data_IF_372947559771
#
_entry.id   IF_372947559771
#
_cell.length_a   1.000
_cell.length_b   1.000
_cell.length_c   1.000
_cell.angle_alpha   90.00
_cell.angle_beta   90.00
_cell.angle_gamma   90.00
#
_symmetry.space_group_name_H-M   'P 1'
#
loop_
_entity.id
_entity.type
_entity.pdbx_description
1 polymer ?
#
# COMPACT_ATOMS: atom_id res chain seq x y z
N UNK A 1 26.93 -1.15 1.47
CA UNK A 1 26.07 -0.92 2.44
C UNK A 1 26.03 0.82 2.46
N UNK A 2 27.15 1.47 2.48
CA UNK A 2 26.82 3.07 2.72
C UNK A 2 25.82 4.04 2.23
N UNK A 3 25.39 3.21 0.72
CA UNK A 3 24.26 4.27 0.17
C UNK A 3 22.97 3.57 0.32
N UNK A 4 22.56 2.83 1.27
CA UNK A 4 21.06 2.51 1.26
C UNK A 4 20.39 3.07 2.86
N UNK A 5 20.93 4.10 3.37
CA UNK A 5 19.97 4.92 3.80
C UNK A 5 19.66 6.15 3.21
N UNK A 6 20.83 6.88 2.27
CA UNK A 6 20.12 7.86 1.21
C UNK A 6 19.47 7.38 0.15
N UNK A 7 19.34 6.03 -0.26
CA UNK A 7 18.38 5.15 -1.42
C UNK A 7 17.02 5.29 -0.33
N UNK A 8 17.13 4.93 0.25
CA UNK A 8 15.28 4.45 1.12
C UNK A 8 14.87 5.93 1.42
N UNK A 9 15.91 7.16 1.85
CA UNK A 9 15.28 8.18 2.17
C UNK A 9 15.00 9.16 0.67
N UNK A 10 15.44 8.62 -0.39
CA UNK A 10 14.97 9.39 -2.02
C UNK A 10 13.86 8.89 -1.81
N UNK A 11 13.76 7.30 -2.01
CA UNK A 11 12.56 6.49 -2.49
C UNK A 11 11.47 7.11 -2.03
N UNK A 12 11.47 6.94 -0.27
CA UNK A 12 10.44 8.20 0.16
C UNK A 12 9.80 9.49 0.37
N UNK A 13 10.78 10.21 -0.44
CA UNK A 13 10.40 11.35 -1.15
C UNK A 13 9.89 11.70 -2.07
N UNK A 14 10.56 10.57 -3.17
CA UNK A 14 9.48 10.46 -4.38
C UNK A 14 8.54 9.66 -4.22
N UNK A 15 7.09 10.08 -3.40
CA UNK A 15 6.30 9.33 -3.40
C UNK A 15 5.23 9.38 -4.00
N UNK A 16 5.08 8.54 -5.33
CA UNK A 16 4.47 9.13 -6.29
C UNK A 16 2.30 8.72 -6.19
N UNK A 17 2.17 8.53 -4.91
CA UNK A 17 0.79 8.51 -4.37
C UNK A 17 0.24 9.69 -4.06
N UNK A 18 1.33 10.82 -3.88
CA UNK A 18 0.87 12.49 -3.78
C UNK A 18 0.29 13.13 -5.08
N UNK A 19 0.92 12.42 -6.42
CA UNK A 19 0.42 12.89 -7.48
C UNK A 19 -1.30 12.55 -8.07
N UNK A 20 -1.06 11.02 -7.36
CA UNK A 20 -2.47 10.70 -7.99
C UNK A 20 -3.43 11.28 -6.38
N UNK A 21 -3.06 11.89 -5.53
CA UNK A 21 -4.00 12.46 -4.11
C UNK A 21 -5.18 13.28 -5.04
N UNK A 22 -4.57 14.21 -5.64
CA UNK A 22 -5.96 15.16 -6.45
C UNK A 22 -6.59 14.29 -7.58
N UNK A 23 -6.34 13.72 -8.10
CA UNK A 23 -7.04 12.47 -8.71
C UNK A 23 -8.25 11.93 -8.00
N UNK A 24 -7.75 11.20 -6.96
CA UNK A 24 -8.94 10.38 -6.31
C UNK A 24 -9.34 11.30 -5.10
N UNK A 25 -9.05 12.34 -4.84
CA UNK A 25 -10.37 13.58 -4.51
C UNK A 25 -11.64 14.06 -5.12
N UNK A 26 -10.78 14.43 -6.52
CA UNK A 26 -11.80 14.57 -7.66
C UNK A 26 -12.89 14.02 -7.93
N UNK A 27 -11.91 12.33 -7.89
CA UNK A 27 -13.60 11.88 -8.14
C UNK A 27 -14.25 11.44 -6.97
N UNK A 28 -13.98 11.70 -5.40
CA UNK A 28 -14.30 11.15 -4.86
C UNK A 28 -15.47 12.62 -4.42
N UNK A 29 -15.42 13.72 -4.69
CA UNK A 29 -15.91 14.95 -4.88
C UNK A 29 -17.19 14.84 -5.99
N UNK A 30 -16.74 14.17 -6.91
CA UNK A 30 -17.82 13.87 -8.46
C UNK A 30 -18.64 12.52 -7.57
N UNK A 31 -18.03 11.70 -7.01
CA UNK A 31 -19.12 10.74 -6.81
C UNK A 31 -20.44 11.45 -5.01
N UNK A 32 -19.71 11.95 -4.90
CA UNK A 32 -20.20 12.78 -3.77
C UNK A 32 -21.41 13.21 -4.09
N UNK A 33 -20.85 14.57 -4.78
CA UNK A 33 -22.21 15.24 -5.71
C UNK A 33 -23.37 14.74 -6.94
N UNK A 34 -22.82 13.26 -7.07
CA UNK A 34 -24.25 12.53 -8.17
C UNK A 34 -24.74 12.00 -6.60
N UNK A 35 -24.21 11.05 -5.93
CA UNK A 35 -24.92 10.88 -4.82
C UNK A 35 -25.93 11.68 -4.33
N UNK A 36 -25.43 12.76 -3.84
CA UNK A 36 -26.53 14.03 -3.54
C UNK A 36 -27.09 14.39 -4.35
N UNK A 37 -27.38 14.79 -5.74
CA UNK A 37 -28.13 15.16 -6.49
C UNK A 37 -29.43 13.72 -6.82
N UNK A 38 -28.96 12.81 -6.99
CA UNK A 38 -29.78 11.60 -7.47
C UNK A 38 -30.55 10.81 -6.03
N UNK A 39 -30.18 11.52 -4.88
CA UNK A 39 -30.49 11.04 -3.30
C UNK A 39 -30.37 9.57 -2.88
N UNK A 40 -28.83 9.17 -3.62
CA UNK A 40 -28.30 7.93 -3.35
C UNK A 40 -27.84 7.65 -2.26
N UNK A 41 -28.30 6.72 -1.01
CA UNK A 41 -28.21 6.68 -0.21
C UNK A 41 -26.32 6.09 0.09
N UNK A 42 -25.64 6.31 -0.72
CA UNK A 42 -23.93 5.70 -0.67
C UNK A 42 -23.19 6.44 0.60
N UNK A 43 -23.65 7.89 1.19
CA UNK A 43 -22.78 8.11 2.22
C UNK A 43 -23.74 8.50 3.65
N UNK A 44 -22.83 7.77 4.80
CA UNK A 44 -23.31 8.03 5.89
C UNK A 44 -22.57 8.82 6.40
N UNK A 45 -22.51 9.94 7.61
CA UNK A 45 -21.81 10.76 7.99
C UNK A 45 -21.09 10.11 8.98
N UNK A 46 -21.37 9.65 9.86
CA UNK A 46 -20.64 8.90 10.99
C UNK A 46 -19.53 7.84 10.11
N UNK A 47 -19.46 7.32 9.23
CA UNK A 47 -18.88 6.33 8.52
C UNK A 47 -18.57 7.09 7.76
N UNK A 48 -18.22 8.00 7.03
CA UNK A 48 -17.69 8.95 6.64
C UNK A 48 -16.24 9.24 6.94
N UNK A 49 -16.97 10.05 8.58
CA UNK A 49 -15.90 10.73 9.48
C UNK A 49 -14.78 9.90 9.88
N UNK A 50 -15.69 8.65 10.27
CA UNK A 50 -14.92 7.48 11.16
C UNK A 50 -13.83 6.67 9.91
N UNK A 51 -14.22 6.49 8.51
CA UNK A 51 -13.32 6.82 7.21
C UNK A 51 -12.13 7.10 7.58
N UNK A 52 -12.04 8.51 7.61
CA UNK A 52 -11.25 9.66 7.33
C UNK A 52 -10.25 9.52 8.54
N UNK A 53 -11.00 8.99 10.04
CA UNK A 53 -10.47 9.11 11.15
C UNK A 53 -9.36 7.74 11.29
N UNK A 54 -10.01 6.20 10.20
CA UNK A 54 -8.62 5.27 10.24
C UNK A 54 -7.92 5.82 9.29
N UNK A 55 -7.86 6.40 8.45
CA UNK A 55 -7.00 7.16 7.53
C UNK A 55 -6.06 7.77 7.72
N UNK A 56 -6.15 8.67 8.88
CA UNK A 56 -5.50 9.87 9.99
C UNK A 56 -4.47 8.66 10.93
N UNK A 57 -4.96 7.76 11.41
CA UNK A 57 -4.52 6.95 11.86
C UNK A 57 -3.69 6.27 11.23
N UNK A 58 -4.08 5.78 10.32
CA UNK A 58 -3.23 4.59 9.72
C UNK A 58 -1.87 5.76 9.09
N UNK A 59 -2.18 6.81 8.32
CA UNK A 59 -0.71 7.35 8.14
C UNK A 59 0.40 7.87 9.23
N UNK A 60 -0.48 7.78 10.10
CA UNK A 60 0.57 8.50 11.73
C UNK A 60 1.15 7.26 11.99
N UNK A 61 0.45 6.10 12.24
CA UNK A 61 1.12 4.90 12.71
C UNK A 61 2.25 4.05 11.78
N UNK A 62 1.90 4.55 10.17
CA UNK A 62 2.57 3.47 9.56
C UNK A 62 4.11 4.43 9.00
N UNK A 63 4.18 5.07 9.31
CA UNK A 63 5.63 6.42 9.28
C UNK A 63 6.81 4.99 9.40
N UNK A 64 6.68 4.61 10.71
CA UNK A 64 7.75 4.06 10.86
C UNK A 64 8.04 2.83 9.99
N UNK A 65 6.96 1.97 10.34
CA UNK A 65 7.01 0.60 9.97
C UNK A 65 7.11 1.20 8.26
N UNK A 66 6.78 1.77 7.32
CA UNK A 66 7.42 2.33 5.60
C UNK A 66 8.54 2.24 5.83
N UNK A 67 9.36 3.52 6.82
CA UNK A 67 10.85 3.82 6.49
C UNK A 67 11.30 2.29 6.98
N UNK A 68 11.38 1.26 7.68
CA UNK A 68 11.91 0.26 8.02
C UNK A 68 11.57 -1.12 7.25
N UNK A 69 10.47 -0.62 6.80
CA UNK A 69 9.99 -1.78 5.65
C UNK A 69 11.06 -1.58 4.13
N UNK A 70 11.04 -0.31 3.83
CA UNK A 70 11.70 0.50 2.28
C UNK A 70 13.53 -0.16 2.97
N UNK A 71 13.76 0.26 3.68
CA UNK A 71 14.99 -0.52 4.37
C UNK A 71 15.32 -1.90 4.45
N UNK A 72 14.41 -2.65 4.74
CA UNK A 72 14.81 -3.90 4.70
C UNK A 72 14.42 -4.30 3.48
N UNK A 73 13.51 -3.85 2.47
CA UNK A 73 13.57 -4.44 0.93
C UNK A 73 15.06 -4.13 0.25
N UNK A 74 15.90 -2.97 0.82
CA UNK A 74 16.81 -2.42 0.35
C UNK A 74 17.83 -3.92 0.72
N UNK A 75 18.08 -4.00 2.25
CA UNK A 75 19.08 -5.23 2.41
C UNK A 75 18.92 -6.39 1.80
N UNK A 76 17.31 -6.57 1.53
CA UNK A 76 17.45 -7.81 1.04
C UNK A 76 17.22 -8.07 -0.73
N UNK A 77 17.83 -7.06 -1.41
CA UNK A 77 17.90 -6.69 -2.30
C UNK A 77 19.68 -6.32 -2.71
N UNK A 78 20.18 -6.15 -1.63
CA UNK A 78 21.69 -6.00 -1.50
C UNK A 78 22.41 -7.11 -1.31
N UNK A 79 21.51 -8.52 -0.53
CA UNK A 79 21.57 -10.25 -0.30
C UNK A 79 21.35 -10.71 -1.55
N UNK A 80 20.93 -9.84 -2.63
CA UNK A 80 20.69 -10.94 -3.83
C UNK A 80 21.54 -11.60 -4.18
N UNK A 81 21.51 -12.51 -4.82
CA UNK A 81 22.37 -13.29 -5.79
C UNK A 81 21.75 -12.94 -7.46
N UNK A 82 20.71 -12.02 -7.52
CA UNK A 82 20.22 -11.91 -8.92
C UNK A 82 20.17 -10.57 -9.14
N UNK A 83 20.82 -9.73 -8.04
CA UNK A 83 20.74 -8.71 -8.69
C UNK A 83 21.16 -7.51 -9.75
N UNK A 84 22.36 -7.96 -10.11
CA UNK A 84 23.37 -7.97 -11.59
C UNK A 84 22.52 -8.55 -12.72
N UNK A 85 21.22 -9.32 -12.64
CA UNK A 85 20.52 -9.95 -13.63
C UNK A 85 19.71 -9.28 -13.82
N UNK A 86 18.72 -8.72 -12.82
CA UNK A 86 17.29 -8.03 -13.09
C UNK A 86 17.92 -7.02 -13.29
N UNK A 87 17.46 -6.22 -14.37
CA UNK A 87 17.35 -5.31 -14.78
C UNK A 87 15.85 -4.01 -14.58
N UNK A 88 16.40 -2.80 -15.36
CA UNK A 88 15.05 -2.27 -15.51
C UNK A 88 14.30 -1.89 -17.09
N UNK A 89 14.74 -3.18 -17.53
CA UNK A 89 14.38 -3.52 -19.37
C UNK A 89 12.84 -3.87 -19.11
N UNK A 90 12.55 -4.19 -20.10
CA UNK A 90 10.47 -4.00 -20.37
C UNK A 90 10.11 -5.93 -20.17
N UNK A 91 10.95 -6.67 -20.09
CA UNK A 91 10.50 -7.79 -19.52
C UNK A 91 10.43 -8.37 -18.26
N UNK A 92 11.59 -7.72 -17.77
CA UNK A 92 11.36 -7.54 -15.81
C UNK A 92 10.04 -6.65 -15.36
N UNK A 93 9.75 -5.65 -16.30
CA UNK A 93 8.74 -5.03 -15.43
C UNK A 93 7.51 -5.51 -15.48
N UNK A 94 7.38 -6.66 -16.66
CA UNK A 94 5.73 -7.75 -17.23
C UNK A 94 5.97 -8.61 -16.18
N UNK A 95 7.49 -9.63 -15.67
CA UNK A 95 7.77 -10.43 -14.66
C UNK A 95 7.19 -9.65 -12.96
N UNK A 96 7.89 -8.90 -12.68
CA UNK A 96 7.54 -7.66 -11.75
C UNK A 96 5.93 -8.04 -11.28
N UNK A 97 5.09 -7.04 -12.71
CA UNK A 97 3.75 -7.33 -12.98
C UNK A 97 2.88 -8.27 -11.78
N UNK A 98 3.07 -9.70 -12.60
CA UNK A 98 2.28 -10.89 -12.25
C UNK A 98 2.89 -11.63 -10.71
N UNK A 99 4.43 -11.06 -10.30
CA UNK A 99 4.87 -11.13 -9.42
C UNK A 99 4.27 -10.54 -8.23
N UNK A 100 3.95 -9.38 -8.55
CA UNK A 100 3.58 -8.08 -7.61
C UNK A 100 2.08 -8.02 -7.10
N UNK A 101 1.25 -8.94 -8.02
CA UNK A 101 0.02 -9.04 -8.32
C UNK A 101 0.08 -10.26 -7.43
N UNK A 102 0.56 -11.39 -7.84
CA UNK A 102 0.84 -12.63 -6.61
C UNK A 102 0.65 -12.65 -5.52
N UNK A 103 2.28 -11.49 -4.87
CA UNK A 103 2.62 -11.33 -3.83
C UNK A 103 1.47 -10.49 -3.06
N UNK A 104 0.75 -9.36 -3.61
CA UNK A 104 -0.45 -8.97 -3.32
C UNK A 104 -1.58 -9.37 -2.48
N UNK A 105 -2.07 -10.31 -3.38
CA UNK A 105 -2.93 -11.99 -3.43
C UNK A 105 -2.62 -12.94 -2.46
N UNK A 106 -1.81 -13.23 -1.84
CA UNK A 106 -0.82 -13.98 -1.11
C UNK A 106 -1.41 -12.77 0.33
N UNK A 107 -0.51 -12.19 0.34
CA UNK A 107 -0.43 -10.60 1.80
C UNK A 107 -2.57 -10.71 1.91
N UNK A 108 -2.90 -10.24 0.97
CA UNK A 108 -4.30 -9.83 1.44
C UNK A 108 -5.36 -11.45 1.54
N UNK A 109 -4.59 -11.90 0.86
CA UNK A 109 -5.45 -13.69 1.46
C UNK A 109 -5.41 -13.87 2.68
N UNK A 110 -3.64 -14.29 3.08
CA UNK A 110 -3.01 -14.22 4.85
C UNK A 110 -3.85 -13.31 5.56
N UNK A 111 -4.33 -12.26 5.25
CA UNK A 111 -4.58 -10.90 6.54
C UNK A 111 -6.58 -11.59 6.45
N UNK A 112 -6.84 -12.31 5.73
CA UNK A 112 -8.25 -12.61 5.69
C UNK A 112 -8.43 -14.24 6.71
N UNK A 113 -6.94 -15.25 6.37
CA UNK A 113 -6.89 -16.47 6.94
C UNK A 113 -6.25 -16.01 8.15
N UNK A 114 -5.69 -15.12 8.46
CA UNK A 114 -5.01 -15.54 10.12
C UNK A 114 -5.25 -14.44 11.15
N UNK A 115 -5.88 -15.23 12.12
CA UNK A 115 -6.47 -14.34 12.92
C UNK A 115 -5.44 -13.01 13.37
N UNK A 116 -4.63 -12.87 13.65
CA UNK A 116 -4.04 -11.90 13.90
C UNK A 116 -3.56 -10.71 12.98
N UNK A 117 -3.46 -10.96 11.60
CA UNK A 117 -3.66 -10.34 10.26
C UNK A 117 -5.05 -9.56 10.18
N UNK A 118 -6.13 -10.44 10.53
CA UNK A 118 -7.46 -10.16 10.04
C UNK A 118 -7.45 -8.76 11.36
N UNK A 119 -6.73 -8.84 12.65
CA UNK A 119 -7.51 -7.81 13.80
C UNK A 119 -6.48 -6.47 13.36
N UNK A 120 -5.80 -6.08 12.21
CA UNK A 120 -5.19 -5.25 11.69
C UNK A 120 -6.28 -4.93 10.19
N UNK A 121 -7.06 -5.79 9.67
CA UNK A 121 -7.16 -5.88 8.03
C UNK A 121 -8.89 -5.57 8.43
N UNK A 122 -9.50 -6.15 9.11
CA UNK A 122 -10.73 -5.92 9.75
C UNK A 122 -11.61 -4.35 9.65
N UNK A 123 -10.53 -3.75 10.33
CA UNK A 123 -10.83 -2.06 10.16
C UNK A 123 -11.15 -1.34 8.52
N UNK A 124 -10.48 -2.25 7.42
CA UNK A 124 -10.89 -2.08 5.97
C UNK A 124 -12.05 -2.73 5.48
N UNK A 125 -12.91 -3.60 6.58
CA UNK A 125 -13.76 -4.23 5.99
C UNK A 125 -15.35 -4.13 6.65
N UNK A 126 -14.95 -3.11 7.34
CA UNK A 126 -16.16 -2.66 8.89
C UNK A 126 -16.65 -1.46 8.35
N UNK A 127 -16.99 -1.10 7.08
CA UNK A 127 -17.73 -0.32 6.38
C UNK A 127 -19.45 -1.14 5.94
N UNK A 128 -20.46 -0.49 5.82
CA UNK A 128 -21.42 -1.08 5.37
C UNK A 128 -21.91 0.07 3.94
N UNK A 129 -20.93 0.82 3.74
CA UNK A 129 -21.17 1.56 2.32
C UNK A 129 -19.86 1.31 1.74
N UNK A 130 -19.81 1.04 0.28
CA UNK A 130 -19.34 1.18 -0.83
C UNK A 130 -19.04 2.56 -1.27
N UNK A 131 -18.29 3.07 -1.47
CA UNK A 131 -17.85 4.74 -2.03
C UNK A 131 -16.37 4.49 -1.55
N UNK A 132 -15.81 6.08 -2.67
CA UNK A 132 -14.52 6.36 -2.79
C UNK A 132 -14.15 6.61 -0.90
N UNK A 133 -15.07 7.63 0.28
CA UNK A 133 -14.55 8.07 1.49
C UNK A 133 -14.12 6.32 2.04
N UNK A 134 -15.08 5.40 1.60
CA UNK A 134 -14.66 4.18 2.51
C UNK A 134 -13.66 3.48 1.68
N UNK A 135 -12.43 3.71 0.32
CA UNK A 135 -11.44 3.59 -0.13
C UNK A 135 -10.30 3.85 0.69
N UNK A 136 -10.43 4.74 1.45
CA UNK A 136 -9.65 5.77 2.39
C UNK A 136 -9.31 4.95 3.62
N UNK A 137 -10.17 4.09 3.88
CA UNK A 137 -9.91 3.03 4.73
C UNK A 137 -9.19 1.84 4.46
N UNK A 138 -7.86 1.91 5.55
CA UNK A 138 -6.57 0.62 5.06
C UNK A 138 -6.88 0.61 6.57
N UNK A 139 -6.21 -0.95 6.14
CA UNK A 139 -5.87 -1.95 7.78
C UNK A 139 -5.02 -1.56 8.58
N UNK A 140 -5.24 -0.75 9.33
CA UNK A 140 -4.41 -0.37 10.75
C UNK A 140 -2.93 -1.48 11.21
N UNK A 141 -1.81 -0.56 11.25
CA UNK A 141 -0.75 -1.61 11.22
C UNK A 141 -0.68 -2.29 10.33
N UNK A 142 -1.28 -2.93 9.42
CA UNK A 142 -0.34 -3.76 8.01
C UNK A 142 0.90 -3.83 7.92
N UNK A 143 1.20 -2.31 7.70
CA UNK A 143 2.54 -2.19 6.93
C UNK A 143 3.52 -2.48 7.60
N UNK A 144 3.64 -3.27 8.98
CA UNK A 144 4.47 -3.79 9.56
C UNK A 144 4.95 -5.38 9.11
N UNK A 145 3.57 -5.93 8.63
CA UNK A 145 4.03 -7.20 8.25
C UNK A 145 3.89 -7.33 6.78
N UNK A 146 3.10 -6.55 5.95
CA UNK A 146 3.51 -6.04 4.33
C UNK A 146 4.42 -6.21 3.67
N UNK A 147 5.65 -5.39 4.11
CA UNK A 147 7.34 -5.24 3.78
C UNK A 147 7.17 -6.75 3.72
N UNK A 148 7.18 -7.60 4.53
CA UNK A 148 7.75 -9.18 4.90
C UNK A 148 7.27 -9.96 3.08
N UNK A 149 5.98 -9.86 2.97
CA UNK A 149 5.63 -10.47 1.49
C UNK A 149 6.49 -9.98 0.73
N UNK A 150 6.33 -8.62 0.41
CA UNK A 150 7.65 -7.74 -0.86
C UNK A 150 8.94 -8.56 -0.60
N UNK A 151 9.68 -8.60 0.28
CA UNK A 151 10.69 -9.30 0.54
C UNK A 151 11.49 -10.51 -0.25
N UNK A 152 10.75 -10.95 -0.67
CA UNK A 152 11.20 -12.27 -1.60
C UNK A 152 11.00 -11.81 -2.96
N UNK A 153 10.48 -10.53 -3.43
CA UNK A 153 10.69 -10.03 -4.72
C UNK A 153 11.85 -9.42 -4.68
N UNK A 154 12.45 -8.44 -3.75
CA UNK A 154 13.94 -8.09 -3.41
C UNK A 154 14.66 -8.91 -3.53
N UNK A 155 15.24 -10.39 -3.07
CA UNK A 155 15.76 -11.21 -2.95
C UNK A 155 15.90 -11.87 -4.22
N UNK A 156 14.52 -11.94 -4.86
CA UNK A 156 14.53 -12.25 -6.41
C UNK A 156 15.42 -11.31 -7.54
N UNK A 157 15.99 -10.25 -6.83
CA UNK A 157 16.88 -9.27 -7.48
C UNK A 157 15.92 -8.18 -8.35
N UNK A 158 14.65 -7.75 -7.89
CA UNK A 158 14.07 -6.74 -8.23
C UNK A 158 14.57 -5.22 -7.40
N UNK A 159 14.82 -4.57 -7.58
CA UNK A 159 15.34 -3.15 -7.16
C UNK A 159 13.85 -2.31 -6.55
N UNK A 160 14.56 -2.46 -5.42
CA UNK A 160 13.28 -2.17 -4.62
C UNK A 160 12.33 -0.46 -4.89
N UNK A 161 13.23 -0.04 -6.11
CA UNK A 161 12.43 1.13 -6.38
C UNK A 161 11.21 0.58 -7.64
N UNK A 162 11.44 -0.47 -8.17
CA UNK A 162 10.25 -0.80 -9.43
C UNK A 162 9.48 -1.80 -8.53
N UNK A 163 9.55 -2.41 -7.22
CA UNK A 163 8.53 -2.66 -6.51
C UNK A 163 7.67 -1.63 -5.55
#
# INVERSE_FOLDING_TARGET
>A
MDNLLPQAIALLQDDWVIYALPLFFTALLIEWVIAYRKSLALYERQDFFASMGVMLLTVVIDVLPKFGGVLLMFVCWELSPLKEVVSRAPQWWVLLFFLDDLTYYSFHRANHEVRFLWAGHVSHHNSQYYNYGTALRQGVGERVIKYLFWCPLALLGFDPVMI
#
